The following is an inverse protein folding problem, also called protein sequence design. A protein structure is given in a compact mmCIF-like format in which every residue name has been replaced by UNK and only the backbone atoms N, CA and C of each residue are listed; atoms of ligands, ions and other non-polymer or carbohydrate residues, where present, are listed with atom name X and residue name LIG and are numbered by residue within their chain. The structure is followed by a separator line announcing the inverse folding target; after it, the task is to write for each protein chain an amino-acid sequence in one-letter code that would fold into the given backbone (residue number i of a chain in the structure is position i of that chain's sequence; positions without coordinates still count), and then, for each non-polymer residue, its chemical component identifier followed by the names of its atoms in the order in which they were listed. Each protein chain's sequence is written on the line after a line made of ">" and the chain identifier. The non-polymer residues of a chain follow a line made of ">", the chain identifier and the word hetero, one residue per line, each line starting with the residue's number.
data_IF_261631600656
#
_entry.id   IF_261631600656
#
_cell.length_a   1.000
_cell.length_b   1.000
_cell.length_c   1.000
_cell.angle_alpha   90.00
_cell.angle_beta   90.00
_cell.angle_gamma   90.00
#
_symmetry.space_group_name_H-M   'P 1'
#
loop_
_entity.id
_entity.type
_entity.pdbx_description
1 polymer ?
#
# COMPACT_ATOMS: atom_id res chain seq x y z
N UNK A 1 -11.41 5.36 20.28
CA UNK A 1 -11.40 5.11 18.89
C UNK A 1 -10.04 6.07 18.67
N UNK A 2 -9.44 7.11 19.76
CA UNK A 2 -8.22 7.72 19.68
C UNK A 2 -6.98 7.15 19.82
N UNK A 3 -6.94 6.20 20.75
CA UNK A 3 -5.71 5.41 20.84
C UNK A 3 -5.55 4.84 19.24
N UNK A 4 -6.70 4.10 18.85
CA UNK A 4 -6.41 3.29 17.54
C UNK A 4 -5.98 4.43 16.58
N UNK A 5 -6.41 5.60 15.95
CA UNK A 5 -5.95 6.62 15.40
C UNK A 5 -4.36 6.81 15.28
N UNK A 6 -4.24 7.36 16.83
CA UNK A 6 -2.58 7.10 17.38
C UNK A 6 -2.17 6.31 16.83
N UNK A 7 -2.04 4.73 16.81
CA UNK A 7 -1.60 3.64 16.63
C UNK A 7 -1.62 3.42 15.08
N UNK A 8 -2.89 3.65 14.36
CA UNK A 8 -2.79 3.91 13.06
C UNK A 8 -1.86 4.94 12.26
N UNK A 9 -1.94 6.29 12.59
CA UNK A 9 -0.90 7.32 11.91
C UNK A 9 0.71 6.96 12.47
N UNK A 10 0.93 6.32 13.56
CA UNK A 10 2.46 5.90 13.59
C UNK A 10 3.02 4.62 12.55
N UNK A 11 1.83 4.08 12.79
CA UNK A 11 1.94 3.00 11.64
C UNK A 11 2.20 3.12 10.55
N UNK A 12 1.35 4.03 9.75
CA UNK A 12 1.59 4.42 8.73
C UNK A 12 2.61 5.43 8.56
N UNK A 13 3.07 6.20 9.34
CA UNK A 13 4.11 6.95 9.05
C UNK A 13 5.54 5.67 8.62
N UNK A 14 5.45 4.59 9.90
CA UNK A 14 6.90 3.08 9.59
C UNK A 14 6.88 3.03 8.17
N UNK A 15 4.95 2.79 7.70
CA UNK A 15 4.94 1.81 6.32
C UNK A 15 5.34 2.78 5.12
N UNK A 16 4.96 4.40 5.46
CA UNK A 16 5.62 4.92 4.32
C UNK A 16 6.61 5.25 4.45
N UNK A 17 7.65 5.66 5.61
CA UNK A 17 9.63 5.32 5.37
C UNK A 17 9.46 4.08 5.11
N UNK A 18 9.17 2.87 5.29
CA UNK A 18 9.49 1.54 4.18
C UNK A 18 9.67 1.35 2.62
N UNK A 19 8.00 2.56 2.14
CA UNK A 19 7.95 2.33 1.05
C UNK A 19 9.06 3.11 0.45
N UNK A 20 9.18 4.50 1.25
CA UNK A 20 9.93 6.02 0.41
C UNK A 20 11.80 5.13 0.87
N UNK A 21 11.89 4.39 1.30
CA UNK A 21 13.25 3.79 1.39
C UNK A 21 13.62 2.85 0.25
N UNK A 22 12.51 2.32 -0.23
CA UNK A 22 12.16 1.11 -1.54
C UNK A 22 12.76 2.30 -2.50
N UNK A 23 11.94 2.86 -2.95
CA UNK A 23 12.44 4.39 -3.75
C UNK A 23 13.97 4.82 -3.45
N UNK A 24 14.18 5.08 -2.37
CA UNK A 24 15.88 5.60 -1.98
C UNK A 24 17.07 4.66 -2.27
N UNK A 25 16.22 3.41 -1.74
CA UNK A 25 17.34 1.81 -2.32
C UNK A 25 17.40 1.86 -3.83
N UNK A 26 16.58 2.35 -4.72
CA UNK A 26 16.79 2.49 -6.06
C UNK A 26 17.83 2.62 -6.63
N UNK A 27 18.64 1.86 -7.65
CA UNK A 27 19.85 2.26 -8.25
C UNK A 27 19.20 2.88 -9.42
N UNK A 28 20.06 3.87 -10.17
CA UNK A 28 20.09 4.24 -11.77
C UNK A 28 20.33 3.01 -12.45
N UNK A 29 19.62 2.90 -13.71
CA UNK A 29 19.76 2.26 -14.48
C UNK A 29 21.16 2.67 -15.38
N UNK A 30 21.85 4.02 -15.23
CA UNK A 30 22.96 4.32 -15.59
C UNK A 30 24.10 3.87 -14.58
N UNK A 31 24.28 3.25 -13.74
CA UNK A 31 24.32 3.01 -12.81
C UNK A 31 25.55 1.26 -13.14
N UNK A 32 26.45 0.58 -12.39
CA UNK A 32 26.59 -0.60 -12.63
C UNK A 32 25.76 -1.35 -11.48
N UNK A 33 25.31 -2.78 -11.97
CA UNK A 33 24.62 -3.67 -11.20
C UNK A 33 25.31 -3.51 -9.80
N UNK A 34 24.85 -3.23 -8.75
CA UNK A 34 25.71 -4.16 -7.48
C UNK A 34 24.74 -5.49 -7.05
N UNK A 35 26.01 -6.05 -6.36
CA UNK A 35 25.23 -7.43 -6.30
C UNK A 35 23.94 -7.15 -5.05
N UNK A 36 23.10 -7.79 -5.91
CA UNK A 36 21.40 -8.45 -4.69
C UNK A 36 21.11 -6.84 -4.96
N UNK A 37 20.02 -6.74 -3.73
CA UNK A 37 18.81 -5.48 -3.42
C UNK A 37 18.70 -5.78 -1.89
N UNK A 38 19.77 -4.68 -1.50
CA UNK A 38 19.70 -4.12 -0.18
C UNK A 38 18.15 -3.79 0.13
N UNK A 39 17.22 -3.47 -0.40
CA UNK A 39 16.05 -3.33 0.00
C UNK A 39 15.00 -4.28 0.44
N UNK A 40 15.55 -5.62 0.25
CA UNK A 40 14.74 -6.62 0.80
C UNK A 40 15.16 -7.37 2.09
N UNK A 41 16.29 -6.73 2.42
CA UNK A 41 16.65 -6.81 4.26
C UNK A 41 15.34 -6.07 4.83
N UNK A 42 15.17 -4.41 4.36
CA UNK A 42 14.70 -3.54 5.36
C UNK A 42 13.43 -4.13 5.14
N UNK A 43 12.47 -4.66 3.83
CA UNK A 43 11.15 -4.84 3.60
C UNK A 43 11.27 -6.70 4.12
N UNK A 44 12.28 -7.12 4.78
CA UNK A 44 11.87 -8.06 6.05
C UNK A 44 11.98 -8.12 7.53
N UNK A 45 12.64 -6.74 7.58
CA UNK A 45 12.56 -5.97 9.16
C UNK A 45 10.92 -5.16 9.01
N UNK A 46 10.31 -4.47 7.91
CA UNK A 46 9.13 -3.84 7.43
C UNK A 46 7.77 -4.28 7.58
N UNK A 47 8.09 -5.84 7.14
CA UNK A 47 6.96 -6.63 6.52
C UNK A 47 5.53 -7.00 7.66
N UNK A 48 6.08 -7.23 9.00
CA UNK A 48 5.08 -6.94 10.09
C UNK A 48 4.41 -6.17 10.42
N UNK A 49 4.54 -3.83 10.17
CA UNK A 49 4.51 -3.16 10.62
C UNK A 49 3.35 -2.79 9.08
N UNK A 50 4.04 -3.44 8.22
CA UNK A 50 3.11 -3.31 6.53
C UNK A 50 1.82 -4.32 6.68
N UNK A 51 1.99 -5.10 7.34
CA UNK A 51 0.46 -6.30 7.92
C UNK A 51 -0.22 -5.78 8.78
N UNK A 52 0.70 -5.27 9.93
CA UNK A 52 -0.33 -4.41 10.56
C UNK A 52 -0.74 -2.59 10.28
N UNK A 53 -0.19 -2.47 9.17
CA UNK A 53 -0.78 -1.34 8.67
C UNK A 53 -2.30 -1.72 7.99
N UNK A 54 -2.21 -2.24 6.94
CA UNK A 54 -2.85 -3.36 6.12
C UNK A 54 -4.57 -3.49 7.25
N UNK A 55 -4.05 -4.40 8.43
CA UNK A 55 -5.32 -4.61 9.41
C UNK A 55 -6.16 -3.07 10.10
N UNK A 56 -5.25 -2.46 10.35
CA UNK A 56 -5.28 -1.44 11.36
C UNK A 56 -6.68 -0.20 10.16
N UNK A 57 -5.40 -0.27 9.18
CA UNK A 57 -6.70 0.58 8.22
C UNK A 57 -7.76 -0.05 7.39
N UNK A 58 -7.96 -1.35 7.23
CA UNK A 58 -9.08 -1.71 7.12
C UNK A 58 -10.19 -2.09 8.46
N UNK A 59 -9.60 -1.85 9.34
CA UNK A 59 -10.52 -2.13 10.85
C UNK A 59 -10.61 -0.37 10.50
N UNK A 60 -9.64 0.51 10.77
CA UNK A 60 -10.40 1.84 10.74
C UNK A 60 -11.03 2.21 9.77
N UNK A 61 -11.10 2.12 8.73
CA UNK A 61 -12.14 2.29 7.40
C UNK A 61 -13.24 1.81 8.08
N UNK A 62 -13.09 0.17 8.13
CA UNK A 62 -14.62 -0.24 8.40
C UNK A 62 -15.66 1.05 9.35
N UNK A 63 -14.73 0.99 10.70
CA UNK A 63 -15.38 1.42 12.02
C UNK A 63 -16.03 3.21 11.79
N UNK A 64 -15.23 3.45 10.77
CA UNK A 64 -15.22 5.16 10.64
C UNK A 64 -16.76 4.90 9.47
N UNK A 65 -16.63 4.47 8.71
CA UNK A 65 -17.67 4.24 7.40
C UNK A 65 -19.02 3.89 7.79
N UNK A 66 -19.10 2.66 8.93
CA UNK A 66 -20.24 2.12 9.53
C UNK A 66 -21.40 3.08 10.27
N UNK A 67 -21.33 4.26 10.49
CA UNK A 67 -22.08 5.34 10.74
C UNK A 67 -22.58 6.39 8.95
N UNK A 68 -22.06 6.13 8.15
CA UNK A 68 -22.06 6.43 6.93
C UNK A 68 -23.21 5.98 6.08
N UNK A 69 -24.37 6.45 5.58
CA UNK A 69 -25.59 6.10 4.76
C UNK A 69 -24.87 5.35 3.94
N UNK A 70 -25.90 4.23 3.18
CA UNK A 70 -25.39 3.23 2.34
C UNK A 70 -24.68 3.85 0.95
N UNK A 71 -25.89 4.66 0.71
CA UNK A 71 -25.13 5.61 -0.63
C UNK A 71 -24.14 6.30 -0.71
N UNK A 72 -23.52 6.52 0.44
CA UNK A 72 -21.99 7.34 0.73
C UNK A 72 -21.12 6.22 0.79
N UNK A 73 -21.52 4.90 0.97
CA UNK A 73 -20.41 4.31 0.83
C UNK A 73 -20.09 3.54 -0.48
N UNK A 74 -21.43 3.46 -0.95
CA UNK A 74 -21.27 3.16 -2.48
C UNK A 74 -20.45 4.07 -3.50
N UNK A 75 -20.57 5.26 -2.86
CA UNK A 75 -19.82 6.81 -3.17
C UNK A 75 -18.18 6.86 -3.21
N UNK A 76 -17.86 6.36 -1.59
CA UNK A 76 -16.54 5.91 -1.45
C UNK A 76 -16.11 4.58 -1.90
N UNK A 77 -16.72 3.48 -2.21
CA UNK A 77 -15.87 2.23 -3.23
C UNK A 77 -15.93 2.92 -4.12
N UNK A 78 -16.67 3.74 -4.96
CA UNK A 78 -16.25 3.92 -6.43
C UNK A 78 -15.33 4.93 -6.61
N UNK A 79 -15.16 5.64 -5.70
CA UNK A 79 -13.59 6.60 -6.09
C UNK A 79 -12.89 6.30 -4.83
N UNK A 80 -12.83 5.25 -4.42
CA UNK A 80 -11.60 4.27 -3.84
C UNK A 80 -10.70 3.52 -5.22
N UNK A 81 -12.04 3.14 -5.98
CA UNK A 81 -11.75 2.43 -7.21
C UNK A 81 -11.17 3.58 -8.02
N UNK A 82 -11.72 4.30 -8.12
CA UNK A 82 -10.84 5.19 -9.43
C UNK A 82 -9.75 5.75 -9.13
N UNK A 83 -9.25 6.07 -8.01
CA UNK A 83 -7.88 6.59 -7.20
C UNK A 83 -7.22 5.23 -7.38
N UNK A 84 -7.49 4.33 -7.37
CA UNK A 84 -6.45 3.33 -7.46
C UNK A 84 -6.32 2.97 -8.80
N UNK A 85 -7.13 3.01 -9.48
CA UNK A 85 -7.29 2.94 -10.84
C UNK A 85 -6.04 3.74 -11.83
N UNK A 86 -6.27 4.89 -11.56
CA UNK A 86 -5.36 6.34 -11.48
C UNK A 86 -4.19 5.91 -10.89
N UNK A 87 -3.84 5.59 -10.22
CA UNK A 87 -2.59 4.92 -9.21
C UNK A 87 -1.65 3.99 -9.98
N UNK A 88 -2.71 3.19 -10.65
CA UNK A 88 -2.08 1.90 -11.16
C UNK A 88 -1.64 2.59 -12.74
N UNK A 89 -2.66 3.30 -13.41
CA UNK A 89 -1.70 3.45 -14.39
C UNK A 89 -0.24 4.76 -14.28
N UNK A 90 -0.86 5.23 -13.77
CA UNK A 90 0.89 6.17 -13.61
C UNK A 90 1.84 5.36 -12.93
N UNK A 91 1.79 3.97 -12.47
CA UNK A 91 2.94 2.83 -11.94
C UNK A 91 3.11 2.26 -12.99
N UNK A 92 1.92 2.08 -13.96
CA UNK A 92 2.37 1.39 -15.02
C UNK A 92 3.54 2.02 -15.89
N UNK A 93 2.71 3.39 -16.11
CA UNK A 93 3.83 4.29 -17.33
C UNK A 93 5.33 3.79 -16.79
N UNK A 94 5.07 4.31 -14.97
CA UNK A 94 6.95 4.29 -14.93
C UNK A 94 7.19 2.78 -15.23
N UNK A 95 6.74 2.04 -14.72
CA UNK A 95 7.57 0.50 -14.90
C UNK A 95 7.67 0.29 -16.48
N UNK A 96 6.97 0.84 -17.14
CA UNK A 96 7.03 0.98 -18.99
C UNK A 96 8.49 1.76 -19.11
N UNK A 97 8.43 2.65 -18.53
CA UNK A 97 9.70 3.77 -19.36
C UNK A 97 11.14 2.92 -18.52
N UNK A 98 10.86 2.43 -17.01
CA UNK A 98 12.02 1.52 -16.97
C UNK A 98 12.19 0.56 -17.39
N UNK A 99 11.65 -0.23 -17.83
CA UNK A 99 11.84 -1.88 -18.73
C UNK A 99 12.19 -1.12 -20.38
N UNK A 100 12.07 -0.09 -20.77
CA UNK A 100 12.47 0.83 -22.18
C UNK A 100 14.25 1.03 -21.90
N UNK A 101 14.55 2.11 -20.68
CA UNK A 101 15.33 2.26 -20.37
C UNK A 101 16.53 0.94 -19.83
N UNK A 102 15.74 -0.25 -18.93
CA UNK A 102 16.66 -1.32 -19.37
C UNK A 102 17.07 -1.91 -20.51
N UNK A 103 16.39 -1.70 -21.70
CA UNK A 103 16.22 -2.35 -22.56
C UNK A 103 17.12 -1.74 -23.66
N UNK A 104 17.31 -0.33 -23.35
CA UNK A 104 18.45 0.15 -24.16
C UNK A 104 19.89 0.27 -23.38
N UNK A 105 19.95 -0.56 -22.23
CA UNK A 105 21.05 -0.81 -21.60
C UNK A 105 21.87 -1.90 -21.93
N UNK A 106 23.14 -1.72 -22.10
CA UNK A 106 23.99 -3.04 -22.20
C UNK A 106 24.46 -4.12 -21.51
N UNK A 107 23.80 -4.00 -20.39
CA UNK A 107 24.23 -4.80 -18.86
C UNK A 107 23.43 -6.01 -19.07
N UNK A 108 24.01 -7.47 -18.75
CA UNK A 108 23.25 -8.32 -18.61
C UNK A 108 22.97 -8.74 -17.49
N UNK A 109 22.86 -7.46 -16.18
CA UNK A 109 21.87 -8.27 -14.94
C UNK A 109 20.87 -7.44 -15.07
N UNK A 110 20.77 -6.49 -15.87
CA UNK A 110 18.75 -5.93 -16.01
C UNK A 110 17.94 -6.91 -16.32
N UNK A 111 18.31 -8.03 -16.74
CA UNK A 111 17.63 -8.57 -17.70
C UNK A 111 16.39 -9.91 -16.61
N UNK A 112 16.59 -10.28 -15.59
CA UNK A 112 16.47 -11.42 -14.43
C UNK A 112 16.11 -10.57 -13.32
N UNK A 113 14.91 -10.56 -12.68
CA UNK A 113 14.70 -11.07 -11.10
C UNK A 113 14.04 -9.71 -10.83
N UNK A 114 14.21 -9.95 -8.99
CA UNK A 114 14.08 -8.35 -8.12
C UNK A 114 15.11 -8.22 -7.77
N UNK A 115 15.42 -7.05 -8.76
CA UNK A 115 16.56 -6.41 -8.47
C UNK A 115 16.58 -5.11 -7.95
N UNK A 116 17.64 -4.08 -7.82
CA UNK A 116 17.91 -2.85 -7.02
C UNK A 116 17.04 -1.81 -7.84
N UNK A 117 16.68 -1.82 -9.31
CA UNK A 117 15.83 -1.25 -10.20
C UNK A 117 14.65 -1.30 -10.12
N UNK A 118 14.01 -2.69 -9.78
CA UNK A 118 13.01 -2.77 -9.79
C UNK A 118 11.77 -2.12 -8.87
N UNK A 119 12.74 -1.92 -7.61
CA UNK A 119 12.66 -1.20 -6.18
C UNK A 119 11.19 0.20 -6.34
N UNK A 120 11.62 1.02 -7.76
CA UNK A 120 10.74 1.90 -7.99
C UNK A 120 9.38 1.91 -8.33
N UNK A 121 9.15 0.06 -9.06
CA UNK A 121 7.88 0.08 -9.25
C UNK A 121 7.04 -0.71 -8.25
N UNK A 122 8.13 -1.70 -7.36
CA UNK A 122 7.29 -2.11 -6.57
C UNK A 122 7.46 -1.21 -4.78
N UNK A 123 8.20 -0.50 -4.43
CA UNK A 123 7.91 0.13 -3.24
C UNK A 123 8.35 1.47 -3.49
N UNK A 124 7.59 2.39 -3.87
CA UNK A 124 7.73 3.93 -3.99
C UNK A 124 6.00 4.23 -3.50
N UNK A 125 6.39 5.55 -3.21
CA UNK A 125 5.21 6.38 -2.67
C UNK A 125 3.83 6.21 -2.96
N UNK A 126 3.55 5.66 -4.51
CA UNK A 126 2.35 5.14 -5.27
C UNK A 126 2.07 3.70 -5.09
N UNK A 127 2.83 3.28 -4.82
CA UNK A 127 2.36 1.56 -4.25
C UNK A 127 1.90 1.50 -2.70
N UNK A 128 2.77 2.37 -1.85
CA UNK A 128 2.16 2.33 -0.98
C UNK A 128 0.18 2.96 -0.91
N UNK A 129 0.47 4.44 -1.98
CA UNK A 129 -1.07 5.00 -1.87
C UNK A 129 -1.92 3.86 -2.10
N UNK A 130 -1.75 3.53 -3.23
CA UNK A 130 -2.31 2.18 -4.11
C UNK A 130 -2.99 0.81 -2.53
N UNK A 131 -1.89 0.78 -1.87
CA UNK A 131 -2.13 -0.33 -0.41
C UNK A 131 -3.47 0.30 0.36
N UNK A 132 -2.66 2.08 0.59
CA UNK A 132 -3.62 2.73 1.77
C UNK A 132 -5.59 2.76 0.59
N UNK A 133 -5.24 2.82 -0.55
CA UNK A 133 -6.71 3.08 -0.78
C UNK A 133 -7.36 1.51 -1.01
N UNK A 134 -6.59 0.55 -1.26
CA UNK A 134 -7.35 -0.63 -1.63
C UNK A 134 -7.51 -1.08 0.08
N UNK A 135 -6.98 -0.93 1.08
CA UNK A 135 -7.18 -1.28 2.64
C UNK A 135 -8.12 -0.76 2.74
N UNK A 136 -8.51 0.70 2.30
CA UNK A 136 -9.66 1.35 2.93
C UNK A 136 -10.80 0.66 2.21
N UNK A 137 -10.64 0.40 0.94
CA UNK A 137 -11.97 -0.30 0.25
C UNK A 137 -12.30 -1.06 0.72
N UNK A 138 -11.30 -1.97 1.06
CA UNK A 138 -11.76 -3.76 1.83
C UNK A 138 -12.53 -3.11 3.07
N UNK A 139 -11.61 -2.32 3.60
CA UNK A 139 -12.25 -1.68 4.95
C UNK A 139 -14.11 -1.53 4.86
N UNK A 140 -14.24 -1.21 3.91
CA UNK A 140 -15.56 -0.59 3.42
C UNK A 140 -16.32 -1.62 3.22
N UNK A 141 -15.94 -1.99 1.93
CA UNK A 141 -16.63 -3.44 1.66
C UNK A 141 -17.36 -4.49 2.89
N UNK A 142 -16.57 -4.97 4.05
CA UNK A 142 -16.51 -5.49 4.79
C UNK A 142 -17.57 -5.17 5.73
N UNK A 143 -17.91 -3.56 5.67
CA UNK A 143 -19.09 -3.05 6.27
C UNK A 143 -20.72 -3.89 5.92
N UNK A 144 -20.32 -4.19 4.98
CA UNK A 144 -21.70 -4.28 3.86
C UNK A 144 -21.93 -6.03 4.29
N UNK A 145 -20.81 -7.24 4.38
CA UNK A 145 -20.28 -8.11 4.99
C UNK A 145 -20.48 -8.46 6.41
N UNK A 146 -20.58 -7.89 7.21
CA UNK A 146 -20.59 -7.59 8.56
C UNK A 146 -22.19 -7.38 9.21
N UNK A 147 -22.41 -8.31 9.24
CA UNK A 147 -23.67 -8.69 9.81
C UNK A 147 -24.42 -7.69 11.28
N UNK A 148 -25.57 -7.58 11.56
CA UNK A 148 -25.73 -6.58 11.86
C UNK A 148 -25.57 -7.35 13.55
N UNK A 149 -25.32 -8.72 13.54
CA UNK A 149 -24.96 -9.46 15.45
C UNK A 149 -23.91 -8.68 16.01
N UNK A 150 -22.57 -7.91 15.54
CA UNK A 150 -22.12 -6.75 16.37
C UNK A 150 -22.23 -5.93 17.04
N UNK A 151 -23.70 -5.42 16.73
CA UNK A 151 -24.38 -4.37 17.35
C UNK A 151 -25.05 -4.59 18.31
N UNK A 152 -25.13 -5.87 18.86
CA UNK A 152 -25.56 -6.39 20.42
C UNK A 152 -24.55 -6.88 21.44
N UNK A 153 -23.12 -7.42 20.93
CA UNK A 153 -22.23 -6.65 21.77
C UNK A 153 -20.76 -6.52 22.07
N UNK A 154 -21.03 -5.20 21.40
CA UNK A 154 -20.28 -3.67 22.20
C UNK A 154 -21.54 -2.83 23.24
N UNK A 155 -22.37 -3.64 23.10
CA UNK A 155 -23.20 -2.98 24.58
C UNK A 155 -22.97 -3.70 25.60
N UNK A 156 -22.08 -2.89 26.78
CA UNK A 156 -22.12 -3.89 28.11
C UNK A 156 -23.38 -3.51 28.81
N UNK A 157 -23.98 -5.23 29.09
CA UNK A 157 -25.09 -4.91 29.96
C UNK A 157 -24.87 -4.13 31.02
N UNK A 158 -25.79 -3.49 31.13
CA UNK A 158 -26.16 -2.36 32.46
C UNK A 158 -25.74 -3.20 34.29
#
# INVERSE_FOLDING_TARGET
>A
MEKLIKAWFIITLITFVLFKLGETMTASYTEPAGEGNPYVLVLLIGWPFALLFVWITIRLARRTVQTVHPLGRIGLIIGGIAMAAFALTVNMDQANALRDGIQESTNAAYATGWNQFTNIIYANQLTFFILTVSCMVVGILLTFIASPKQKNEEQPVR
#
